data_IF_575636732363
#
_entry.id   IF_575636732363
#
_cell.length_a   1.000
_cell.length_b   1.000
_cell.length_c   1.000
_cell.angle_alpha   90.00
_cell.angle_beta   90.00
_cell.angle_gamma   90.00
#
_symmetry.space_group_name_H-M   'P 1'
#
loop_
_entity.id
_entity.type
_entity.pdbx_description
1 polymer ?
#
# COMPACT_ATOMS: atom_id res chain seq x y z
N UNK A 1 12.93 -20.41 -9.06
CA UNK A 1 12.02 -19.07 -9.03
C UNK A 1 11.19 -19.37 -7.46
N UNK A 2 11.59 -18.81 -6.35
CA UNK A 2 11.24 -18.99 -5.49
C UNK A 2 9.29 -18.37 -5.74
N UNK A 3 8.08 -19.22 -5.06
CA UNK A 3 6.93 -18.63 -5.36
C UNK A 3 6.96 -17.55 -4.49
N UNK A 4 6.00 -15.98 -5.47
CA UNK A 4 5.64 -15.05 -4.76
C UNK A 4 4.64 -15.28 -3.73
N UNK A 5 5.37 -14.30 -2.65
CA UNK A 5 4.20 -14.36 -1.08
C UNK A 5 3.16 -13.22 -1.58
N UNK A 6 2.61 -12.83 -2.40
CA UNK A 6 1.25 -12.16 -2.20
C UNK A 6 0.28 -12.59 -1.14
N UNK A 7 0.11 -14.08 -1.24
CA UNK A 7 -0.73 -14.31 -0.13
C UNK A 7 -1.21 -13.82 1.14
N UNK A 8 0.00 -13.65 1.51
CA UNK A 8 0.24 -13.17 3.11
C UNK A 8 0.02 -12.11 3.77
N UNK A 9 -0.65 -11.08 2.49
CA UNK A 9 -0.92 -9.78 2.62
C UNK A 9 -2.52 -9.69 2.61
N UNK A 10 -3.00 -10.31 1.98
CA UNK A 10 -4.42 -10.63 1.99
C UNK A 10 -5.21 -11.24 3.09
N UNK A 11 -4.69 -12.39 3.56
CA UNK A 11 -4.49 -13.29 4.57
C UNK A 11 -4.61 -12.54 6.07
N UNK A 12 -3.87 -11.41 6.20
CA UNK A 12 -3.61 -10.26 7.34
C UNK A 12 -5.10 -9.31 6.98
N UNK A 13 -5.31 -8.91 6.12
CA UNK A 13 -6.48 -8.25 5.71
C UNK A 13 -7.49 -9.27 6.19
N UNK A 14 -8.20 -10.47 5.40
CA UNK A 14 -9.45 -11.02 5.64
C UNK A 14 -9.31 -11.63 7.06
N UNK A 15 -8.05 -11.92 7.86
CA UNK A 15 -7.92 -12.36 9.31
C UNK A 15 -8.88 -11.33 10.36
N UNK A 16 -8.95 -9.98 9.90
CA UNK A 16 -8.98 -8.84 10.49
C UNK A 16 -9.97 -7.56 9.96
N UNK A 17 -11.19 -7.84 9.33
CA UNK A 17 -11.89 -6.73 8.42
C UNK A 17 -12.30 -5.38 8.75
N UNK A 18 -12.45 -5.67 10.24
CA UNK A 18 -12.61 -4.81 11.15
C UNK A 18 -11.61 -3.67 11.50
N UNK A 19 -10.58 -4.44 11.52
CA UNK A 19 -9.33 -3.23 12.25
C UNK A 19 -8.73 -2.15 10.80
N UNK A 20 -9.14 -3.13 9.62
CA UNK A 20 -9.06 -2.29 8.27
C UNK A 20 -10.33 -1.01 8.12
N UNK A 21 -11.44 -1.62 8.63
CA UNK A 21 -12.33 -0.91 8.47
C UNK A 21 -12.54 0.53 9.59
N UNK A 22 -11.65 0.24 10.74
CA UNK A 22 -11.99 1.46 11.92
C UNK A 22 -10.84 2.02 11.24
N UNK A 23 -9.75 1.61 11.05
CA UNK A 23 -8.80 2.59 10.18
C UNK A 23 -8.94 3.96 8.85
N UNK A 24 -10.22 2.93 8.25
CA UNK A 24 -10.92 4.31 7.31
C UNK A 24 -12.14 4.99 8.25
N UNK A 25 -12.77 4.30 8.96
CA UNK A 25 -13.56 5.14 9.54
C UNK A 25 -12.73 6.05 10.70
N UNK A 26 -11.73 6.07 11.33
CA UNK A 26 -11.11 6.95 11.91
C UNK A 26 -10.51 8.02 10.94
N UNK A 27 -10.31 7.58 9.49
CA UNK A 27 -9.40 8.78 9.04
C UNK A 27 -10.60 9.82 8.46
N UNK A 28 -11.52 9.11 7.93
CA UNK A 28 -12.84 9.95 7.16
C UNK A 28 -13.65 10.69 8.72
N UNK A 29 -13.71 10.03 10.06
CA UNK A 29 -13.86 10.99 11.18
C UNK A 29 -13.20 12.21 11.41
N UNK A 30 -12.01 11.90 11.58
CA UNK A 30 -10.55 13.00 11.38
C UNK A 30 -10.73 13.75 10.23
N UNK A 31 -11.14 13.32 8.97
CA UNK A 31 -11.00 14.24 7.69
C UNK A 31 -12.25 15.29 8.33
N UNK A 32 -13.63 15.11 8.72
CA UNK A 32 -14.67 15.86 8.81
C UNK A 32 -15.08 16.60 9.81
N UNK A 33 -14.28 16.26 11.19
CA UNK A 33 -14.26 16.86 12.19
C UNK A 33 -13.37 17.96 12.37
N UNK A 34 -13.39 19.47 12.26
CA UNK A 34 -12.67 20.86 13.07
C UNK A 34 -11.86 20.16 13.79
N UNK A 35 -10.53 20.56 14.03
CA UNK A 35 -9.02 20.12 14.61
C UNK A 35 -8.51 19.23 14.83
N UNK A 36 -9.05 17.99 14.18
CA UNK A 36 -9.15 16.63 14.07
C UNK A 36 -8.20 16.62 12.40
N UNK A 37 -7.65 17.48 12.00
CA UNK A 37 -7.39 17.88 10.25
C UNK A 37 -5.44 16.74 11.06
N UNK A 38 -5.13 17.17 11.60
CA UNK A 38 -3.30 16.55 12.16
C UNK A 38 -3.20 15.25 12.44
N UNK A 39 -4.50 14.59 12.65
CA UNK A 39 -4.66 12.98 13.15
C UNK A 39 -4.85 12.43 11.70
N UNK A 40 -5.51 12.64 11.27
CA UNK A 40 -5.29 12.24 9.51
C UNK A 40 -3.99 12.79 8.93
N UNK A 41 -3.90 13.81 9.14
CA UNK A 41 -2.35 14.09 8.15
C UNK A 41 -0.78 12.95 8.79
N UNK A 42 -1.37 13.05 10.63
CA UNK A 42 -0.49 12.31 11.00
C UNK A 42 0.01 10.85 10.47
N UNK A 43 -1.60 10.21 10.63
CA UNK A 43 -1.54 8.64 10.05
C UNK A 43 -1.21 8.43 8.45
N UNK A 44 -1.39 9.23 7.65
CA UNK A 44 -0.69 9.43 6.11
C UNK A 44 0.94 9.52 6.41
N UNK A 45 1.46 10.41 6.86
CA UNK A 45 2.38 10.47 6.74
C UNK A 45 3.14 8.73 7.52
N UNK A 46 2.57 8.44 8.59
CA UNK A 46 3.54 6.99 8.90
C UNK A 46 3.65 6.26 8.06
N UNK A 47 2.07 5.94 6.92
CA UNK A 47 2.10 5.21 6.11
C UNK A 47 2.87 5.54 5.12
N UNK A 48 2.62 6.84 4.42
CA UNK A 48 3.99 7.28 3.44
C UNK A 48 5.07 6.65 3.60
N UNK A 49 5.79 6.90 4.79
CA UNK A 49 6.70 6.47 5.02
C UNK A 49 7.31 5.04 5.19
N UNK A 50 6.40 4.35 5.30
CA UNK A 50 6.64 3.27 5.82
C UNK A 50 6.54 2.26 4.46
N UNK A 51 5.51 2.54 3.40
CA UNK A 51 5.51 2.35 2.34
C UNK A 51 7.32 2.51 1.13
N UNK A 52 7.52 4.12 1.81
CA UNK A 52 8.60 4.78 1.00
C UNK A 52 10.13 3.61 1.93
N UNK A 53 10.01 3.31 2.61
CA UNK A 53 11.08 2.53 3.51
C UNK A 53 10.95 0.87 2.29
N UNK A 54 9.62 0.69 2.75
CA UNK A 54 9.58 -0.90 2.14
C UNK A 54 10.23 -0.79 0.52
N UNK A 55 9.88 0.81 0.02
CA UNK A 55 10.37 0.44 -1.55
C UNK A 55 11.80 0.56 -1.40
N UNK A 56 12.67 1.03 -1.07
CA UNK A 56 14.00 1.51 -0.64
C UNK A 56 14.77 0.20 -0.08
N UNK A 57 14.36 -0.47 0.70
CA UNK A 57 14.72 -2.09 1.11
C UNK A 57 14.37 -2.95 -0.12
N UNK A 58 13.37 -3.01 -0.63
CA UNK A 58 13.24 -3.51 -1.73
C UNK A 58 14.08 -3.25 -3.12
N UNK A 59 14.57 -1.96 -3.25
CA UNK A 59 15.61 -1.77 -4.00
C UNK A 59 17.45 -1.90 -3.68
N UNK A 60 17.31 -1.91 -2.10
CA UNK A 60 18.08 -2.74 -2.15
C UNK A 60 19.23 -3.87 -2.15
N UNK A 61 17.93 -4.59 -1.81
CA UNK A 61 17.76 -6.12 -1.62
C UNK A 61 17.82 -6.31 -3.36
N UNK A 62 17.51 -5.76 -4.27
CA UNK A 62 17.71 -6.34 -5.80
C UNK A 62 18.19 -5.97 -6.16
N UNK A 63 19.27 -5.07 -6.07
CA UNK A 63 20.18 -4.48 -6.78
C UNK A 63 19.69 -3.16 -7.94
N UNK A 64 18.64 -2.89 -7.51
CA UNK A 64 18.48 -1.88 -8.82
C UNK A 64 17.70 -0.39 -7.89
N UNK A 65 17.52 0.59 -9.15
CA UNK A 65 17.35 1.69 -8.94
C UNK A 65 15.68 1.89 -9.02
N UNK A 66 14.76 2.81 -8.36
CA UNK A 66 13.71 3.51 -9.12
C UNK A 66 13.61 4.51 -9.43
N UNK A 67 13.01 4.34 -11.39
CA UNK A 67 13.26 5.20 -12.38
C UNK A 67 12.31 6.62 -11.51
N UNK A 68 11.24 6.34 -10.71
CA UNK A 68 10.62 7.24 -10.39
C UNK A 68 10.88 7.41 -8.92
N UNK A 69 10.60 8.60 -8.46
CA UNK A 69 11.19 9.37 -6.84
C UNK A 69 9.93 8.68 -6.55
N UNK A 70 10.93 8.12 -4.94
CA UNK A 70 10.51 6.96 -4.09
C UNK A 70 9.16 7.43 -3.41
N UNK A 71 8.63 8.68 -2.79
CA UNK A 71 7.85 9.38 -2.51
C UNK A 71 6.18 9.38 -3.45
N UNK A 72 6.58 9.24 -4.45
CA UNK A 72 5.75 9.34 -5.86
C UNK A 72 5.17 7.54 -5.96
N UNK A 73 6.10 6.88 -5.81
CA UNK A 73 5.49 5.60 -5.42
C UNK A 73 5.20 4.79 -4.06
N UNK A 74 5.45 5.77 -2.85
CA UNK A 74 4.88 5.40 -1.87
C UNK A 74 3.46 5.95 -1.49
N UNK A 75 3.01 6.71 -2.30
CA UNK A 75 2.24 7.70 -2.55
C UNK A 75 0.94 6.52 -3.78
N UNK A 76 1.90 6.31 -4.58
CA UNK A 76 1.27 5.26 -5.42
C UNK A 76 0.64 4.11 -5.12
N UNK A 77 1.19 3.36 -4.16
CA UNK A 77 1.14 2.05 -3.95
C UNK A 77 -0.14 2.11 -2.24
N UNK A 78 -0.25 3.51 -1.25
CA UNK A 78 -0.96 3.76 -0.68
C UNK A 78 -2.27 3.97 -0.84
N UNK A 79 -2.49 4.67 -2.12
CA UNK A 79 -3.52 5.04 -2.73
C UNK A 79 -4.24 4.05 -3.39
N UNK A 80 -3.72 3.06 -4.34
CA UNK A 80 -4.16 1.08 -4.32
C UNK A 80 -4.32 0.66 -3.65
N UNK A 81 -3.54 0.54 -2.05
CA UNK A 81 -3.91 -0.26 -1.33
C UNK A 81 -5.98 0.61 -0.23
N UNK A 82 -5.64 1.74 -0.39
CA UNK A 82 -6.37 2.75 -0.03
C UNK A 82 -8.11 2.60 -0.35
N UNK A 83 -7.71 2.45 -1.79
CA UNK A 83 -8.85 1.95 -3.19
C UNK A 83 -9.38 0.53 -2.54
N UNK A 84 -7.75 -0.60 -2.66
CA UNK A 84 -8.74 -1.71 -2.80
C UNK A 84 -9.51 -2.02 -1.40
N UNK A 85 -9.16 -1.69 0.03
CA UNK A 85 -9.66 -1.55 1.27
C UNK A 85 -11.47 -1.37 0.60
N UNK A 86 -11.66 -0.28 -0.06
CA UNK A 86 -12.82 -0.01 -0.11
C UNK A 86 -13.64 -0.36 -0.79
N UNK A 87 -13.00 -1.30 -2.17
CA UNK A 87 -13.39 -1.99 -2.76
C UNK A 87 -13.74 -3.00 -2.30
N UNK A 88 -12.96 -3.96 -1.74
CA UNK A 88 -13.12 -5.16 -0.78
C UNK A 88 -14.20 -5.14 0.42
N UNK A 89 -14.24 -3.92 1.13
CA UNK A 89 -15.31 -3.80 2.55
C UNK A 89 -17.23 -3.65 1.52
N UNK A 90 -17.26 -3.45 0.01
CA UNK A 90 -18.30 -3.06 -0.59
C UNK A 90 -18.55 -4.21 -1.05
N UNK A 91 -17.99 -5.26 -1.93
CA UNK A 91 -18.66 -6.61 -2.67
C UNK A 91 -17.73 -7.91 -1.97
N UNK A 92 -16.98 -7.58 -0.97
CA UNK A 92 -16.33 -9.25 0.10
C UNK A 92 -15.65 -9.69 -1.37
N UNK A 93 -14.90 -8.99 -2.51
CA UNK A 93 -14.52 -10.16 -3.16
C UNK A 93 -13.15 -10.30 -3.16
N UNK A 94 -12.99 -11.22 -2.56
CA UNK A 94 -11.00 -11.31 -2.27
C UNK A 94 -10.48 -11.65 -3.68
N UNK A 95 -11.21 -12.41 -4.23
CA UNK A 95 -10.13 -13.04 -5.63
C UNK A 95 -9.93 -11.75 -6.67
N UNK A 96 -10.52 -10.71 -6.89
CA UNK A 96 -10.56 -9.31 -7.07
C UNK A 96 -9.39 -8.35 -6.79
N UNK A 97 -9.76 -9.05 -5.44
CA UNK A 97 -8.63 -7.71 -4.60
C UNK A 97 -6.82 -8.63 -4.77
N UNK A 98 -7.42 -9.79 -4.48
CA UNK A 98 -5.77 -10.34 -4.79
C UNK A 98 -5.53 -9.86 -6.62
N UNK A 99 -5.92 -10.49 -7.20
CA UNK A 99 -5.77 -9.91 -8.71
C UNK A 99 -5.40 -8.46 -8.93
N UNK A 100 -5.88 -7.61 -7.92
CA UNK A 100 -5.49 -6.39 -8.41
C UNK A 100 -4.15 -5.89 -7.45
N UNK A 101 -3.96 -6.74 -6.25
CA UNK A 101 -2.37 -6.84 -5.59
C UNK A 101 -1.36 -7.11 -6.34
N UNK A 102 -1.71 -8.05 -7.74
CA UNK A 102 -0.75 -9.10 -7.92
C UNK A 102 -0.42 -7.98 -9.04
N UNK A 103 -1.06 -7.07 -9.61
CA UNK A 103 -1.02 -6.35 -10.92
C UNK A 103 -0.61 -5.18 -10.15
N UNK A 104 -0.71 -4.41 -9.57
CA UNK A 104 0.18 -4.07 -8.67
C UNK A 104 1.97 -4.13 -8.47
N UNK A 105 1.97 -5.30 -7.80
CA UNK A 105 3.19 -6.06 -7.79
C UNK A 105 3.84 -6.05 -8.90
N UNK A 106 2.99 -6.26 -10.03
CA UNK A 106 4.13 -6.40 -11.40
C UNK A 106 4.15 -5.02 -12.24
N UNK A 107 3.27 -3.85 -11.70
CA UNK A 107 3.55 -2.69 -12.56
C UNK A 107 4.85 -2.13 -11.75
N UNK A 108 5.59 -2.34 -10.52
CA UNK A 108 6.16 -1.26 -9.22
C UNK A 108 7.58 -2.09 -10.45
N UNK A 109 8.07 -3.18 -10.92
CA UNK A 109 9.20 -3.61 -12.08
C UNK A 109 9.57 -1.92 -12.70
N UNK A 110 8.47 -1.85 -13.69
CA UNK A 110 8.24 -1.66 -14.82
C UNK A 110 8.86 -0.30 -14.40
N UNK A 111 9.21 0.18 -13.44
CA UNK A 111 9.73 1.74 -12.93
C UNK A 111 11.09 1.70 -12.47
N UNK A 112 11.83 0.37 -13.01
CA UNK A 112 13.30 0.36 -11.95
C UNK A 112 14.35 0.06 -12.91
N UNK A 113 15.43 0.48 -12.92
CA UNK A 113 16.59 -0.10 -13.45
C UNK A 113 17.82 -0.76 -12.81
N UNK A 114 18.63 -1.47 -13.53
CA UNK A 114 19.51 -1.66 -12.87
C UNK A 114 20.07 -0.71 -11.99
N UNK A 115 20.98 -1.04 -10.50
CA UNK A 115 22.16 0.43 -10.47
C UNK A 115 23.04 0.00 -10.81
N UNK A 116 23.74 1.05 -11.28
CA UNK A 116 25.49 1.07 -11.31
C UNK A 116 26.33 0.72 -10.61
N UNK A 117 27.31 -0.54 -11.17
CA UNK A 117 28.62 -0.48 -9.87
C UNK A 117 28.82 0.49 -9.57
#
# INVERSE_FOLDING_TARGET
MAPRQPARVLERFEANPREHQISYELTQYALRNSGFENVARRQYEIFLSAFASLLELAADTAGIEWTVPVPVLARYVQSTIDGLNITWLVDRNSDDSQATLELLADHLPQHTRPRSP
#
